data_IF_613794786306
#
_entry.id   IF_613794786306
#
_cell.length_a   1.000
_cell.length_b   1.000
_cell.length_c   1.000
_cell.angle_alpha   90.00
_cell.angle_beta   90.00
_cell.angle_gamma   90.00
#
_symmetry.space_group_name_H-M   'P 1'
#
loop_
_entity.id
_entity.type
_entity.pdbx_description
1 polymer ?
#
# COMPACT_ATOMS: atom_id res chain seq x y z
N UNK A 1 -43.01 -10.14 38.94
CA UNK A 1 -41.01 -10.51 38.53
C UNK A 1 -40.71 -11.04 37.13
N UNK A 2 -41.61 -11.53 36.70
CA UNK A 2 -40.84 -12.27 35.48
C UNK A 2 -40.53 -11.00 34.19
N UNK A 3 -41.82 -9.65 34.27
CA UNK A 3 -41.72 -8.62 33.28
C UNK A 3 -40.79 -8.20 33.92
N UNK A 4 -40.80 -7.61 35.20
CA UNK A 4 -39.41 -7.17 35.58
C UNK A 4 -37.62 -7.61 35.15
N UNK A 5 -38.04 -9.01 35.52
CA UNK A 5 -36.97 -9.67 35.26
C UNK A 5 -36.11 -9.42 33.79
N UNK A 6 -37.15 -9.99 32.80
CA UNK A 6 -36.90 -9.72 31.28
C UNK A 6 -36.43 -8.30 30.96
N UNK A 7 -37.17 -7.02 31.20
CA UNK A 7 -36.78 -5.98 30.87
C UNK A 7 -35.25 -5.69 31.77
N UNK A 8 -34.58 -6.38 32.76
CA UNK A 8 -33.36 -6.16 33.49
C UNK A 8 -32.55 -6.96 32.42
N UNK A 9 -32.46 -8.11 31.66
CA UNK A 9 -31.70 -8.99 31.10
C UNK A 9 -31.72 -8.07 29.43
N UNK A 10 -32.76 -7.59 29.33
CA UNK A 10 -33.03 -6.84 28.11
C UNK A 10 -32.18 -5.50 27.64
N UNK A 11 -31.75 -4.42 29.24
CA UNK A 11 -31.51 -3.49 29.56
C UNK A 11 -29.79 -3.96 29.67
N UNK A 12 -29.37 -5.35 30.34
CA UNK A 12 -27.85 -5.41 30.35
C UNK A 12 -27.16 -6.16 28.73
N UNK A 13 -27.87 -6.56 28.22
CA UNK A 13 -28.21 -6.95 26.94
C UNK A 13 -27.27 -5.48 25.72
N UNK A 14 -28.55 -4.74 26.20
CA UNK A 14 -28.10 -3.49 24.85
C UNK A 14 -27.17 -2.73 25.63
N UNK A 15 -26.73 -2.75 26.72
CA UNK A 15 -25.41 -2.12 27.55
C UNK A 15 -24.75 -2.72 27.30
N UNK A 16 -24.26 -4.20 26.89
CA UNK A 16 -23.00 -5.05 26.45
C UNK A 16 -22.96 -5.21 25.30
N UNK A 17 -24.13 -4.59 23.69
CA UNK A 17 -23.91 -4.88 22.42
C UNK A 17 -23.18 -3.11 22.40
N UNK A 18 -23.32 -2.24 23.16
CA UNK A 18 -23.47 -0.94 23.07
C UNK A 18 -22.01 -0.54 23.49
N UNK A 19 -21.23 -1.05 24.74
CA UNK A 19 -19.73 -1.04 25.32
C UNK A 19 -19.22 -1.81 24.43
N UNK A 20 -19.33 -3.12 23.90
CA UNK A 20 -18.35 -3.98 22.63
C UNK A 20 -18.45 -3.00 21.02
N UNK A 21 -19.89 -2.38 20.88
CA UNK A 21 -19.71 -1.32 19.27
C UNK A 21 -18.66 -0.06 19.63
N UNK A 22 -18.65 0.69 20.95
CA UNK A 22 -18.00 1.41 21.38
C UNK A 22 -16.42 1.23 20.94
N UNK A 23 -16.13 0.03 22.06
CA UNK A 23 -14.89 -0.56 22.19
C UNK A 23 -14.23 -0.89 20.48
N UNK A 24 -14.85 -1.19 19.96
CA UNK A 24 -14.60 -1.70 18.88
C UNK A 24 -14.81 0.10 17.45
N UNK A 25 -15.65 0.87 17.79
CA UNK A 25 -15.42 1.95 17.19
C UNK A 25 -14.38 2.61 17.71
N UNK A 26 -13.44 2.55 18.58
CA UNK A 26 -12.75 3.67 19.55
C UNK A 26 -11.74 3.32 18.48
N UNK A 27 -10.92 2.22 17.30
CA UNK A 27 -9.82 2.05 16.86
C UNK A 27 -9.98 2.74 15.95
N UNK A 28 -8.73 4.36 16.38
CA UNK A 28 -8.82 4.99 14.73
C UNK A 28 -8.08 5.03 13.82
N UNK A 29 -7.36 3.42 13.95
CA UNK A 29 -6.28 3.62 12.68
C UNK A 29 -6.82 2.11 12.26
N UNK A 30 -6.50 1.22 11.13
CA UNK A 30 -7.07 -0.27 10.87
C UNK A 30 -5.32 -0.25 10.88
N UNK A 31 -5.40 -1.59 10.79
CA UNK A 31 -3.90 -2.68 11.02
C UNK A 31 -3.35 -3.50 9.75
N UNK A 32 -4.17 -3.11 8.68
CA UNK A 32 -4.17 -3.85 7.14
C UNK A 32 -2.74 -4.76 7.46
N UNK A 33 -2.77 -6.10 7.18
CA UNK A 33 -1.48 -6.79 7.32
C UNK A 33 -1.00 -6.87 5.96
N UNK A 34 -1.60 -6.23 4.75
CA UNK A 34 -0.62 -6.18 3.63
C UNK A 34 0.73 -5.34 4.02
N UNK A 35 1.83 -5.86 2.35
CA UNK A 35 2.65 -5.28 2.49
C UNK A 35 2.80 -4.14 1.92
N UNK A 36 3.64 -2.37 2.42
CA UNK A 36 3.35 -1.78 1.71
C UNK A 36 4.80 -1.60 1.14
N UNK A 37 5.63 -1.51 -0.10
CA UNK A 37 6.66 -1.46 -0.48
C UNK A 37 6.79 0.20 -1.31
N UNK A 38 7.67 1.31 -0.99
CA UNK A 38 7.54 2.55 -0.99
C UNK A 38 9.34 2.58 -1.62
N UNK A 39 9.07 3.67 -2.93
CA UNK A 39 10.34 3.82 -3.37
C UNK A 39 10.21 5.17 -4.13
N UNK A 40 11.71 5.66 -3.92
CA UNK A 40 11.91 7.22 -3.86
C UNK A 40 12.87 6.77 -5.17
N UNK A 41 12.47 8.14 -6.15
CA UNK A 41 13.41 7.81 -7.43
C UNK A 41 14.31 9.13 -7.53
N UNK A 42 15.78 8.86 -8.10
CA UNK A 42 16.32 9.75 -8.60
C UNK A 42 16.31 10.03 -10.52
N UNK A 43 16.24 10.22 -11.39
CA UNK A 43 16.25 10.14 -12.50
C UNK A 43 17.31 10.43 -12.82
N UNK A 44 18.39 10.08 -14.00
CA UNK A 44 19.09 10.47 -14.70
C UNK A 44 19.37 12.08 -15.43
N UNK A 45 20.00 12.82 -15.27
CA UNK A 45 19.78 14.04 -15.96
C UNK A 45 19.47 14.23 -17.37
N UNK A 46 19.69 12.79 -18.30
CA UNK A 46 19.32 12.98 -19.19
C UNK A 46 17.85 12.28 -19.80
N UNK A 47 17.33 12.34 -18.60
CA UNK A 47 16.07 11.40 -18.69
C UNK A 47 15.34 12.11 -18.88
N UNK A 48 14.19 12.39 -20.52
CA UNK A 48 13.18 12.86 -20.72
C UNK A 48 12.02 12.66 -19.98
N UNK A 49 11.31 13.63 -20.19
CA UNK A 49 9.49 13.10 -19.40
C UNK A 49 8.71 12.21 -19.99
N UNK A 50 8.79 12.26 -21.55
CA UNK A 50 7.97 10.82 -22.23
C UNK A 50 8.82 9.63 -21.61
N UNK A 51 10.58 9.78 -21.30
CA UNK A 51 10.72 8.06 -21.20
C UNK A 51 10.19 8.15 -19.41
N UNK A 52 9.87 9.55 -18.43
CA UNK A 52 9.94 8.93 -17.14
C UNK A 52 7.92 9.08 -16.93
N UNK A 53 7.30 9.47 -17.76
CA UNK A 53 6.01 8.96 -17.84
C UNK A 53 5.89 7.92 -18.85
N UNK A 54 7.03 7.09 -19.71
CA UNK A 54 6.96 6.03 -19.84
C UNK A 54 6.89 4.39 -18.63
N UNK A 55 8.25 4.96 -17.75
CA UNK A 55 8.52 4.48 -16.55
C UNK A 55 7.35 3.96 -15.89
N UNK A 56 6.22 5.13 -15.31
CA UNK A 56 5.39 5.38 -14.70
C UNK A 56 4.04 4.65 -15.68
N UNK A 57 3.91 4.72 -16.30
CA UNK A 57 2.86 4.04 -16.64
C UNK A 57 3.08 2.42 -17.28
N UNK A 58 4.40 2.00 -17.38
CA UNK A 58 4.46 1.05 -17.30
C UNK A 58 5.01 -0.20 -15.81
N UNK A 59 5.29 0.68 -15.04
CA UNK A 59 4.78 0.41 -13.54
C UNK A 59 3.01 0.14 -13.19
N UNK A 60 2.03 1.06 -14.35
CA UNK A 60 0.74 0.81 -13.78
C UNK A 60 0.32 -0.98 -14.56
N UNK A 61 0.82 -1.14 -15.52
CA UNK A 61 0.96 -2.15 -16.68
C UNK A 61 1.30 -2.92 -15.81
N UNK A 62 2.11 -3.31 -15.14
CA UNK A 62 3.27 -4.71 -14.58
C UNK A 62 2.10 -4.71 -13.26
N UNK A 63 1.70 -3.85 -12.50
CA UNK A 63 0.98 -3.90 -11.56
C UNK A 63 -0.46 -3.91 -11.92
N UNK A 64 -1.05 -4.49 -12.79
CA UNK A 64 -2.21 -4.71 -13.03
C UNK A 64 -2.10 -6.54 -13.73
N UNK A 65 -0.94 -7.08 -14.12
CA UNK A 65 -0.63 -8.44 -14.44
C UNK A 65 -0.14 -9.05 -13.02
N UNK A 66 0.81 -8.51 -12.57
CA UNK A 66 1.46 -9.29 -11.11
C UNK A 66 0.22 -9.62 -10.02
N UNK A 67 -0.20 -10.90 -9.58
CA UNK A 67 -0.66 -11.26 -8.72
C UNK A 67 -0.26 -10.92 -7.24
N UNK A 68 -1.47 -10.76 -6.45
CA UNK A 68 -1.45 -10.37 -5.57
C UNK A 68 -0.76 -8.98 -4.50
N UNK A 69 -0.50 -7.78 -6.05
CA UNK A 69 -0.79 -6.08 -6.13
C UNK A 69 -1.87 -5.96 -5.55
N UNK A 70 -2.84 -5.77 -4.09
CA UNK A 70 -3.59 -5.09 -4.14
C UNK A 70 -4.19 -3.36 -4.80
N UNK A 71 -2.65 -2.21 -4.54
CA UNK A 71 -3.33 -1.32 -4.87
C UNK A 71 -1.58 -0.46 -5.37
N UNK A 72 -1.73 0.54 -6.17
CA UNK A 72 -0.43 1.37 -5.89
C UNK A 72 -0.65 3.12 -6.27
N UNK A 73 0.68 3.82 -5.47
CA UNK A 73 0.39 5.01 -5.70
C UNK A 73 1.80 5.60 -6.72
N UNK A 74 1.17 6.19 -7.36
CA UNK A 74 2.26 6.96 -8.38
C UNK A 74 2.71 8.16 -8.53
N UNK A 75 1.99 8.92 -8.02
CA UNK A 75 2.28 10.35 -8.08
C UNK A 75 2.26 10.78 -6.40
N UNK A 76 3.43 11.27 -6.20
CA UNK A 76 4.04 12.12 -4.80
C UNK A 76 3.54 13.36 -4.38
N UNK A 77 2.89 13.63 -3.63
CA UNK A 77 2.63 15.45 -3.05
C UNK A 77 4.08 15.40 -2.57
N UNK A 78 4.99 14.95 -1.95
CA UNK A 78 6.12 15.78 -1.38
C UNK A 78 7.07 14.46 -1.51
N UNK A 79 8.42 14.75 -1.49
CA UNK A 79 9.36 13.88 -1.60
C UNK A 79 10.75 14.65 -0.84
N UNK A 80 10.71 13.77 0.38
CA UNK A 80 12.16 13.96 0.91
C UNK A 80 14.03 13.25 1.09
N UNK A 81 14.82 13.60 0.94
CA UNK A 81 15.19 14.85 0.18
C UNK A 81 14.94 15.37 -0.98
N UNK A 82 14.81 16.50 -1.86
CA UNK A 82 14.13 16.96 -3.12
C UNK A 82 14.80 16.63 -4.10
N UNK A 83 16.35 15.88 -3.64
CA UNK A 83 16.84 15.39 -5.47
C UNK A 83 16.39 14.14 -5.94
N UNK A 84 15.40 13.47 -4.80
CA UNK A 84 14.27 12.47 -4.68
C UNK A 84 13.07 13.23 -5.65
N UNK A 85 12.60 12.81 -7.10
CA UNK A 85 11.84 14.15 -7.34
C UNK A 85 10.61 13.33 -7.91
N UNK A 86 10.62 12.08 -7.66
CA UNK A 86 10.16 11.01 -7.87
C UNK A 86 9.31 10.02 -6.58
N UNK A 87 8.11 9.60 -6.45
CA UNK A 87 8.01 8.11 -5.39
C UNK A 87 7.00 7.31 -5.79
N UNK A 88 7.07 6.37 -5.57
CA UNK A 88 6.01 5.51 -5.99
C UNK A 88 5.43 4.34 -5.07
N UNK A 89 4.02 3.87 -4.43
CA UNK A 89 3.99 2.64 -3.72
C UNK A 89 3.30 1.67 -4.49
N UNK A 90 3.67 0.48 -3.95
CA UNK A 90 2.88 -0.42 -4.03
C UNK A 90 2.44 -1.11 -2.76
N UNK A 91 1.23 -1.66 -2.88
CA UNK A 91 0.78 -2.60 -2.00
C UNK A 91 0.21 -4.10 -2.46
N UNK A 92 0.69 -4.47 -1.67
CA UNK A 92 1.02 -6.23 -1.80
C UNK A 92 0.22 -6.94 -0.67
N UNK A 93 -1.00 -8.04 -1.03
CA UNK A 93 -1.62 -8.73 -0.05
C UNK A 93 -1.19 -9.67 0.71
N UNK A 94 0.24 -9.74 0.97
CA UNK A 94 1.40 -10.38 1.49
C UNK A 94 2.29 -10.43 1.27
N UNK A 95 3.47 -11.08 2.50
CA UNK A 95 4.45 -11.08 2.27
C UNK A 95 5.28 -11.60 1.34
N UNK A 96 4.22 -12.81 0.86
CA UNK A 96 4.74 -13.53 -0.10
C UNK A 96 5.06 -13.66 -1.19
N UNK A 97 3.39 -12.51 -1.46
CA UNK A 97 3.43 -11.65 -2.96
C UNK A 97 4.45 -10.80 -3.25
N UNK A 98 4.71 -10.02 -2.22
CA UNK A 98 5.81 -9.08 -2.32
C UNK A 98 7.31 -9.99 -2.78
N UNK A 99 7.31 -11.04 -1.81
CA UNK A 99 8.59 -11.18 -2.63
C UNK A 99 8.13 -12.27 -3.98
N UNK A 100 7.64 -12.57 -4.41
CA UNK A 100 7.00 -13.16 -5.61
C UNK A 100 7.24 -12.56 -6.59
N UNK A 101 6.66 -11.07 -6.67
CA UNK A 101 6.61 -9.78 -7.48
C UNK A 101 7.92 -9.66 -7.97
N UNK A 102 9.48 -9.33 -7.29
CA UNK A 102 10.51 -9.41 -7.62
C UNK A 102 11.08 -10.62 -8.90
N UNK A 103 10.39 -11.35 -8.93
CA UNK A 103 10.72 -12.22 -9.48
C UNK A 103 9.96 -12.47 -10.60
N UNK A 104 9.04 -11.62 -10.89
CA UNK A 104 7.77 -12.11 -11.81
C UNK A 104 7.98 -11.34 -13.23
N UNK A 105 7.91 -12.20 -14.42
CA UNK A 105 8.67 -11.73 -15.69
C UNK A 105 7.71 -10.40 -16.34
N UNK A 106 6.85 -9.80 -15.45
CA UNK A 106 6.15 -8.28 -16.29
C UNK A 106 7.08 -7.13 -15.20
N UNK A 107 7.68 -7.97 -14.15
CA UNK A 107 8.75 -6.64 -13.57
C UNK A 107 9.65 -6.74 -14.14
N UNK A 108 10.58 -7.87 -14.86
CA UNK A 108 11.71 -7.74 -15.31
C UNK A 108 11.65 -7.02 -16.92
N UNK A 109 10.47 -7.05 -17.54
CA UNK A 109 9.96 -6.34 -18.71
C UNK A 109 9.61 -4.60 -18.21
N UNK A 110 9.08 -4.14 -16.76
CA UNK A 110 9.33 -3.01 -16.75
C UNK A 110 10.39 -2.54 -16.18
N UNK A 111 11.34 -3.47 -15.57
CA UNK A 111 12.89 -3.06 -15.23
C UNK A 111 13.58 -2.51 -16.76
N UNK A 112 13.67 -2.97 -17.95
CA UNK A 112 14.07 -3.12 -19.00
C UNK A 112 13.92 -1.46 -19.67
N UNK A 113 12.35 -0.91 -18.99
CA UNK A 113 12.35 0.87 -19.32
C UNK A 113 12.58 1.42 -18.54
N UNK A 114 12.90 1.10 -16.92
CA UNK A 114 12.82 1.84 -15.84
C UNK A 114 14.40 2.25 -15.60
N UNK A 115 15.23 0.90 -15.73
CA UNK A 115 16.82 0.98 -14.70
C UNK A 115 17.29 2.19 -15.85
N UNK A 116 17.44 2.01 -17.01
CA UNK A 116 18.40 2.86 -17.72
C UNK A 116 18.32 4.34 -17.63
N UNK A 117 17.19 4.71 -17.01
CA UNK A 117 16.92 6.06 -16.58
C UNK A 117 16.64 6.65 -15.23
N UNK A 118 16.94 5.28 -14.52
CA UNK A 118 17.28 5.68 -12.84
C UNK A 118 18.65 6.00 -12.61
N UNK A 119 18.57 7.08 -11.71
CA UNK A 119 20.34 7.08 -11.85
C UNK A 119 20.45 6.53 -9.95
N UNK A 120 19.07 6.68 -9.17
CA UNK A 120 19.55 5.96 -8.05
C UNK A 120 18.07 6.08 -7.28
N UNK A 121 17.91 5.10 -6.53
CA UNK A 121 16.70 4.35 -5.96
C UNK A 121 16.87 4.31 -4.37
N UNK A 122 15.58 4.87 -3.60
CA UNK A 122 15.45 4.69 -1.98
C UNK A 122 14.16 3.57 -2.03
N UNK A 123 15.01 2.41 -1.31
CA UNK A 123 13.11 1.88 -0.83
C UNK A 123 13.29 1.19 0.78
N UNK A 124 11.56 1.16 0.69
CA UNK A 124 11.39 0.25 1.95
C UNK A 124 9.91 -0.32 1.70
N UNK A 125 10.42 -1.19 2.35
CA UNK A 125 8.81 -2.35 3.12
C UNK A 125 8.53 -2.15 4.45
N UNK A 126 6.86 -2.04 4.71
CA UNK A 126 6.67 -2.06 5.89
C UNK A 126 5.44 -2.69 5.75
N UNK A 127 4.85 -3.05 7.20
CA UNK A 127 3.32 -3.93 7.43
C UNK A 127 3.33 -3.39 8.80
N UNK A 128 1.95 -3.92 8.94
CA UNK A 128 1.68 -3.89 10.57
C UNK A 128 2.19 -5.43 11.61
N UNK A 129 2.72 -5.33 12.81
CA UNK A 129 2.90 -6.56 13.57
C UNK A 129 1.36 -7.63 13.13
#
# INVERSE_FOLDING_TARGET
>A
MQRAARILVAVVILAGVFAAGVAVGQQKFGQPKTVLHVVALKWTPEATDEQKAAAIEGLKTMAATVPGIKNIWIKPDRVQPREYSTAFAIEFESRAAADAYAEHPAHEEWYKIYMPIRAESRSLQITNP
#
